data_IF_284286512584
#
_entry.id   IF_284286512584
#
_cell.length_a   1.000
_cell.length_b   1.000
_cell.length_c   1.000
_cell.angle_alpha   90.00
_cell.angle_beta   90.00
_cell.angle_gamma   90.00
#
_symmetry.space_group_name_H-M   'P 1'
#
loop_
_entity.id
_entity.type
_entity.pdbx_description
1 polymer ?
#
# COMPACT_ATOMS: atom_id res chain seq x y z
N UNK A 1 -77.26 -38.14 0.44
CA UNK A 1 -76.72 -38.81 -0.75
C UNK A 1 -75.45 -37.71 -1.55
N UNK A 2 -74.52 -37.70 -1.98
CA UNK A 2 -73.78 -36.86 -2.52
C UNK A 2 -73.24 -36.32 -3.70
N UNK A 3 -72.99 -35.22 -3.76
CA UNK A 3 -72.68 -34.48 -4.74
C UNK A 3 -70.60 -34.88 -4.69
N UNK A 4 -70.44 -34.94 -5.94
CA UNK A 4 -69.22 -35.51 -6.52
C UNK A 4 -69.17 -34.53 -7.84
N UNK A 5 -68.75 -33.12 -7.95
CA UNK A 5 -68.48 -32.69 -8.88
C UNK A 5 -66.86 -32.82 -9.56
N UNK A 6 -67.09 -33.59 -10.74
CA UNK A 6 -65.64 -33.59 -11.39
C UNK A 6 -65.26 -32.83 -12.60
N UNK A 7 -64.25 -31.94 -11.96
CA UNK A 7 -63.54 -30.73 -12.69
C UNK A 7 -63.09 -31.67 -13.91
N UNK A 8 -63.44 -30.98 -15.41
CA UNK A 8 -62.86 -31.46 -16.62
C UNK A 8 -61.58 -30.24 -17.18
N UNK A 9 -60.18 -30.66 -17.00
CA UNK A 9 -59.47 -30.10 -17.51
C UNK A 9 -59.44 -29.55 -19.03
N UNK A 10 -59.18 -28.15 -19.18
CA UNK A 10 -58.98 -28.04 -20.09
C UNK A 10 -57.71 -28.22 -21.14
N UNK A 11 -57.73 -28.83 -21.59
CA UNK A 11 -56.55 -29.36 -22.74
C UNK A 11 -56.57 -28.81 -23.78
N UNK A 12 -55.22 -27.24 -23.56
CA UNK A 12 -54.95 -26.39 -24.57
C UNK A 12 -54.20 -26.82 -25.77
N UNK A 13 -54.88 -26.26 -26.62
CA UNK A 13 -55.16 -26.51 -28.31
C UNK A 13 -53.68 -26.10 -29.02
N UNK A 14 -52.49 -26.27 -28.55
CA UNK A 14 -51.44 -25.78 -29.30
C UNK A 14 -50.93 -26.47 -30.76
N UNK A 15 -51.68 -27.80 -31.00
CA UNK A 15 -51.07 -27.98 -32.24
C UNK A 15 -50.84 -27.80 -33.35
N UNK A 16 -51.37 -26.44 -33.61
CA UNK A 16 -51.85 -26.44 -35.28
C UNK A 16 -50.68 -25.68 -35.55
N UNK A 17 -49.85 -24.66 -34.74
CA UNK A 17 -48.71 -24.32 -35.31
C UNK A 17 -47.51 -24.79 -35.26
N UNK A 18 -47.59 -25.68 -34.33
CA UNK A 18 -45.96 -26.72 -34.57
C UNK A 18 -46.10 -27.82 -36.23
N UNK A 19 -47.39 -27.96 -36.09
CA UNK A 19 -47.71 -29.04 -37.84
C UNK A 19 -47.33 -27.95 -38.65
N UNK A 20 -47.93 -26.85 -38.77
CA UNK A 20 -47.41 -25.94 -39.91
C UNK A 20 -45.89 -25.65 -39.85
N UNK A 21 -44.90 -25.86 -38.97
CA UNK A 21 -43.64 -25.76 -38.90
C UNK A 21 -42.96 -26.36 -38.79
N UNK A 22 -43.27 -27.75 -38.83
CA UNK A 22 -42.90 -29.03 -39.53
C UNK A 22 -43.14 -29.20 -40.26
N UNK A 23 -44.33 -28.97 -41.28
CA UNK A 23 -43.76 -29.75 -42.34
C UNK A 23 -43.16 -28.53 -43.09
N UNK A 24 -43.14 -26.81 -42.89
CA UNK A 24 -42.18 -26.16 -43.79
C UNK A 24 -40.97 -26.56 -43.67
N UNK A 25 -40.19 -26.99 -42.46
CA UNK A 25 -38.87 -27.61 -42.14
C UNK A 25 -38.81 -28.77 -43.18
N UNK A 26 -39.77 -29.80 -43.15
CA UNK A 26 -39.83 -31.13 -44.00
C UNK A 26 -39.93 -30.23 -45.65
N UNK A 27 -40.30 -29.26 -45.57
CA UNK A 27 -40.50 -29.11 -47.23
C UNK A 27 -39.02 -28.37 -47.62
N UNK A 28 -38.37 -27.14 -46.71
CA UNK A 28 -37.26 -26.97 -46.99
C UNK A 28 -35.90 -27.35 -46.32
N UNK A 29 -36.04 -28.65 -46.18
CA UNK A 29 -35.12 -29.13 -45.01
C UNK A 29 -33.56 -29.35 -45.73
N UNK A 30 -33.20 -29.03 -47.28
CA UNK A 30 -31.77 -28.93 -47.42
C UNK A 30 -31.63 -27.55 -47.31
N UNK A 31 -32.34 -26.60 -47.50
CA UNK A 31 -31.59 -24.99 -46.71
C UNK A 31 -31.90 -24.68 -45.46
N UNK A 32 -32.72 -25.47 -45.04
CA UNK A 32 -32.55 -25.10 -43.56
C UNK A 32 -31.71 -25.90 -42.83
N UNK A 33 -31.32 -27.10 -43.02
CA UNK A 33 -30.12 -27.80 -42.29
C UNK A 33 -28.69 -27.14 -43.22
N UNK A 34 -28.58 -26.43 -43.78
CA UNK A 34 -27.69 -25.81 -44.67
C UNK A 34 -27.66 -24.78 -43.85
N UNK A 35 -28.02 -23.82 -43.49
CA UNK A 35 -28.42 -22.50 -42.93
C UNK A 35 -27.86 -22.95 -41.28
N UNK A 36 -28.27 -23.61 -40.76
CA UNK A 36 -28.05 -24.68 -39.83
C UNK A 36 -26.65 -25.37 -39.66
N UNK A 37 -25.87 -25.47 -40.56
CA UNK A 37 -24.99 -25.73 -40.63
C UNK A 37 -23.39 -24.83 -41.02
N UNK A 38 -24.01 -23.67 -41.54
CA UNK A 38 -23.65 -22.38 -42.30
C UNK A 38 -23.34 -21.43 -40.28
N UNK A 39 -24.29 -21.50 -39.90
CA UNK A 39 -24.35 -21.09 -38.59
C UNK A 39 -23.44 -21.71 -37.21
N UNK A 40 -23.87 -22.59 -37.27
CA UNK A 40 -22.63 -23.51 -36.49
C UNK A 40 -21.01 -23.72 -37.00
N UNK A 41 -20.89 -23.59 -38.53
CA UNK A 41 -19.25 -23.10 -38.46
C UNK A 41 -19.13 -22.03 -38.91
N UNK A 42 -20.10 -20.83 -38.88
CA UNK A 42 -19.34 -19.47 -38.24
C UNK A 42 -19.31 -19.28 -37.02
N UNK A 43 -20.17 -20.25 -36.14
CA UNK A 43 -19.82 -20.06 -34.69
C UNK A 43 -18.47 -20.43 -34.25
N UNK A 44 -17.59 -21.67 -34.84
CA UNK A 44 -16.67 -22.40 -34.62
C UNK A 44 -15.57 -21.65 -35.34
N UNK A 45 -15.70 -20.85 -36.19
CA UNK A 45 -14.93 -20.13 -36.95
C UNK A 45 -14.60 -18.55 -36.08
N UNK A 46 -15.93 -18.31 -35.29
CA UNK A 46 -15.44 -17.19 -34.26
C UNK A 46 -14.94 -17.25 -33.02
N UNK A 47 -15.10 -18.77 -32.86
CA UNK A 47 -14.35 -19.51 -31.03
C UNK A 47 -12.86 -19.78 -31.91
N UNK A 48 -12.61 -19.95 -32.75
CA UNK A 48 -11.29 -20.27 -33.51
C UNK A 48 -10.37 -19.29 -33.57
N UNK A 49 -11.42 -17.92 -33.92
CA UNK A 49 -10.35 -16.78 -34.05
C UNK A 49 -10.96 -15.59 -32.64
N UNK A 50 -11.49 -16.26 -31.77
CA UNK A 50 -11.09 -15.30 -30.10
C UNK A 50 -9.49 -15.46 -29.77
N UNK A 51 -8.69 -16.70 -30.03
CA UNK A 51 -7.48 -16.56 -29.55
C UNK A 51 -6.54 -15.30 -30.35
N UNK A 52 -6.98 -15.05 -32.38
CA UNK A 52 -6.51 -14.01 -32.32
C UNK A 52 -6.83 -12.28 -32.36
N UNK A 53 -8.20 -12.56 -31.52
CA UNK A 53 -8.87 -11.29 -30.51
C UNK A 53 -8.51 -10.94 -29.44
N UNK A 54 -7.91 -12.31 -28.92
CA UNK A 54 -6.87 -11.74 -27.77
C UNK A 54 -5.90 -10.80 -28.00
N UNK A 55 -6.04 -9.68 -27.85
CA UNK A 55 -4.72 -8.63 -27.86
C UNK A 55 -3.83 -8.69 -27.05
N UNK A 56 -2.70 -8.83 -27.50
CA UNK A 56 -1.55 -9.23 -26.34
C UNK A 56 -1.27 -8.51 -25.43
N UNK A 57 -1.98 -8.56 -23.97
CA UNK A 57 -2.32 -7.97 -23.01
C UNK A 57 -0.91 -8.16 -22.27
N UNK A 58 0.06 -6.99 -22.86
CA UNK A 58 0.94 -6.67 -21.45
C UNK A 58 0.64 -7.05 -20.38
N UNK A 59 1.11 -7.81 -19.69
CA UNK A 59 0.33 -7.94 -18.08
C UNK A 59 0.66 -6.65 -17.35
N UNK A 60 -0.34 -5.72 -17.26
CA UNK A 60 0.13 -4.70 -16.98
C UNK A 60 0.59 -4.23 -15.33
N UNK A 61 0.65 -5.74 -14.89
CA UNK A 61 1.70 -5.73 -13.76
C UNK A 61 3.28 -5.45 -13.65
N UNK A 62 3.13 -6.38 -15.10
CA UNK A 62 4.75 -6.70 -15.73
C UNK A 62 5.25 -5.40 -16.12
N UNK A 63 4.22 -4.61 -16.74
CA UNK A 63 4.36 -3.07 -17.26
C UNK A 63 5.23 -2.28 -16.12
N UNK A 64 4.02 -2.62 -15.13
CA UNK A 64 4.45 -1.37 -14.37
C UNK A 64 5.94 -1.79 -13.21
N UNK A 65 5.52 -2.63 -13.04
CA UNK A 65 6.76 -3.31 -12.38
C UNK A 65 8.45 -3.12 -13.49
N UNK A 66 8.66 -3.44 -14.28
CA UNK A 66 9.71 -2.77 -15.50
C UNK A 66 9.88 -1.61 -15.23
N UNK A 67 8.81 -0.84 -15.51
CA UNK A 67 8.83 0.53 -15.23
C UNK A 67 9.60 1.11 -13.69
N UNK A 68 8.98 0.64 -12.96
CA UNK A 68 9.42 0.83 -11.23
C UNK A 68 10.70 0.63 -11.11
N UNK A 69 11.21 -0.81 -11.56
CA UNK A 69 12.66 -1.28 -11.66
C UNK A 69 13.61 -0.31 -12.44
N UNK A 70 13.16 0.01 -13.44
CA UNK A 70 14.04 0.91 -14.17
C UNK A 70 14.19 2.17 -13.81
N UNK A 71 13.10 2.69 -12.91
CA UNK A 71 13.16 4.18 -12.38
C UNK A 71 14.41 3.72 -10.67
N UNK A 72 13.95 2.68 -10.51
CA UNK A 72 14.78 2.50 -9.41
C UNK A 72 16.21 2.08 -9.37
N UNK A 73 17.04 1.34 -11.08
CA UNK A 73 18.04 1.73 -11.51
C UNK A 73 18.49 3.02 -11.86
N UNK A 74 18.22 3.78 -11.54
CA UNK A 74 18.41 5.45 -11.94
C UNK A 74 18.76 5.99 -10.84
N UNK A 75 18.31 5.52 -9.59
CA UNK A 75 18.76 5.77 -8.53
C UNK A 75 17.22 7.07 -8.03
N UNK A 76 15.88 6.76 -8.48
CA UNK A 76 15.55 7.35 -8.38
C UNK A 76 15.37 8.84 -9.00
N UNK A 77 16.29 9.12 -9.69
CA UNK A 77 16.05 10.49 -9.99
C UNK A 77 15.94 10.61 -11.50
N UNK A 78 15.14 9.81 -12.42
CA UNK A 78 14.65 9.44 -13.58
C UNK A 78 13.21 10.44 -13.40
N UNK A 79 12.98 11.98 -13.49
CA UNK A 79 11.39 12.32 -13.75
C UNK A 79 10.46 11.82 -14.41
N UNK A 80 11.40 11.59 -15.52
CA UNK A 80 10.55 11.09 -16.87
C UNK A 80 10.08 9.48 -16.56
N UNK A 81 10.96 8.77 -16.39
CA UNK A 81 10.95 7.36 -15.57
C UNK A 81 9.03 7.26 -14.35
N UNK A 82 9.15 8.41 -13.69
CA UNK A 82 8.43 8.78 -12.98
C UNK A 82 7.23 8.86 -12.98
N UNK A 83 7.17 10.17 -14.01
CA UNK A 83 5.83 10.48 -15.13
C UNK A 83 5.38 9.31 -16.05
N UNK A 84 6.47 8.27 -16.21
CA UNK A 84 5.73 7.14 -16.84
C UNK A 84 4.75 6.27 -16.15
N UNK A 85 5.71 5.58 -14.91
CA UNK A 85 5.09 5.15 -13.59
C UNK A 85 3.88 5.41 -13.69
N UNK A 86 3.39 7.37 -13.37
CA UNK A 86 2.47 7.93 -12.36
C UNK A 86 1.18 7.51 -13.33
N UNK A 87 1.72 7.60 -14.81
CA UNK A 87 0.75 7.54 -16.13
C UNK A 87 0.43 5.74 -15.94
N UNK A 88 1.07 5.10 -15.69
CA UNK A 88 0.41 3.43 -16.11
C UNK A 88 -0.47 3.18 -14.78
N UNK A 89 -0.11 3.78 -13.32
CA UNK A 89 -0.72 3.62 -12.02
C UNK A 89 -2.17 4.21 -11.81
N UNK A 90 -2.18 4.82 -12.67
CA UNK A 90 -3.48 5.82 -12.76
C UNK A 90 -4.39 5.18 -14.19
N UNK A 91 -3.34 5.12 -15.05
CA UNK A 91 -4.48 3.71 -16.09
C UNK A 91 -4.66 2.46 -15.25
N UNK A 92 -4.29 1.86 -14.52
CA UNK A 92 -4.15 0.87 -13.51
C UNK A 92 -4.78 0.74 -12.23
N UNK A 93 -5.61 1.28 -11.46
CA UNK A 93 -6.05 1.78 -10.28
C UNK A 93 -5.89 0.49 -9.51
N UNK A 94 -5.95 -0.82 -9.76
CA UNK A 94 -5.61 -1.94 -8.30
C UNK A 94 -3.83 -2.13 -8.54
N UNK A 95 -2.76 -0.97 -9.05
CA UNK A 95 -1.69 -1.53 -8.85
C UNK A 95 -1.41 0.22 -7.95
N UNK A 96 -2.10 1.25 -7.92
CA UNK A 96 -2.34 2.18 -7.05
C UNK A 96 -1.75 1.89 -5.79
N UNK A 97 -2.00 0.93 -4.75
CA UNK A 97 -2.20 0.62 -3.08
C UNK A 97 -0.62 -0.03 -2.91
N UNK A 98 -0.11 -0.80 -4.04
CA UNK A 98 1.56 -1.55 -4.24
C UNK A 98 2.62 -0.17 -4.46
N UNK A 99 2.31 0.78 -5.21
CA UNK A 99 3.52 1.67 -5.96
C UNK A 99 3.42 3.05 -5.48
N UNK A 100 2.35 3.98 -5.04
CA UNK A 100 2.27 4.99 -4.84
C UNK A 100 2.82 5.32 -3.24
N UNK A 101 2.53 4.38 -2.37
CA UNK A 101 3.37 4.59 -1.43
C UNK A 101 4.53 4.04 -1.52
N UNK A 102 5.23 2.77 -1.81
CA UNK A 102 6.86 2.84 -1.85
C UNK A 102 7.57 4.21 -3.52
N UNK A 103 6.43 4.78 -4.40
CA UNK A 103 7.05 6.22 -5.08
C UNK A 103 7.15 7.01 -3.82
N UNK A 104 6.36 7.11 -3.10
CA UNK A 104 6.71 8.63 -2.11
C UNK A 104 7.74 8.79 -1.58
N UNK A 105 7.57 7.40 -0.50
CA UNK A 105 8.89 6.89 0.53
C UNK A 105 10.33 7.18 -0.37
N UNK A 106 10.44 6.55 -1.28
CA UNK A 106 11.54 7.06 -2.43
C UNK A 106 11.64 8.01 -2.50
N UNK A 107 10.92 8.60 -3.14
CA UNK A 107 10.74 10.16 -3.16
C UNK A 107 11.21 10.97 -1.92
N UNK A 108 11.58 11.01 -1.02
CA UNK A 108 11.30 11.30 0.50
C UNK A 108 12.80 10.87 1.13
N UNK A 109 12.96 9.87 0.53
CA UNK A 109 14.46 8.90 1.07
C UNK A 109 15.91 9.96 0.14
N UNK A 110 15.57 10.13 -1.40
CA UNK A 110 16.11 10.63 -2.35
C UNK A 110 16.47 11.83 -2.57
N UNK A 111 15.48 12.83 -1.28
CA UNK A 111 15.42 14.18 -1.48
C UNK A 111 15.14 14.85 -2.55
N UNK A 112 14.04 14.21 -3.68
CA UNK A 112 13.22 14.15 -4.66
C UNK A 112 12.06 14.43 -4.90
N UNK A 113 11.44 14.79 -3.73
CA UNK A 113 10.12 15.14 -3.18
C UNK A 113 9.82 16.49 -3.88
N UNK A 114 8.82 16.96 -4.67
CA UNK A 114 8.32 17.68 -5.12
C UNK A 114 7.40 18.62 -4.94
N UNK A 115 6.60 19.13 -4.96
CA UNK A 115 5.11 20.28 -4.40
C UNK A 115 3.87 19.08 -5.41
N UNK A 116 4.31 18.78 -7.00
CA UNK A 116 3.00 18.17 -7.63
C UNK A 116 3.19 16.63 -7.12
N UNK A 117 4.21 15.90 -6.56
CA UNK A 117 4.37 14.97 -5.44
C UNK A 117 2.68 14.79 -4.12
N UNK A 118 2.61 16.20 -3.93
CA UNK A 118 1.87 15.94 -2.74
C UNK A 118 0.58 15.15 -2.72
N UNK A 119 -0.01 14.96 -4.36
CA UNK A 119 -1.47 14.51 -4.40
C UNK A 119 -1.60 13.41 -4.20
N UNK A 120 -0.22 12.54 -4.59
CA UNK A 120 0.28 11.42 -4.46
C UNK A 120 0.60 10.75 -3.59
N UNK A 121 1.19 11.53 -2.20
CA UNK A 121 1.25 11.37 -1.11
C UNK A 121 0.46 11.34 0.05
N UNK A 122 -1.20 12.59 -0.16
CA UNK A 122 -2.25 12.56 0.10
C UNK A 122 -3.04 10.96 0.02
N UNK A 123 -2.92 11.00 -1.57
CA UNK A 123 -3.95 9.78 -2.00
C UNK A 123 -3.05 8.05 -1.00
N UNK A 124 -2.06 8.23 -0.72
CA UNK A 124 -1.30 6.83 -0.42
C UNK A 124 -1.75 6.67 1.08
N UNK A 125 -1.70 8.26 1.62
CA UNK A 125 -1.50 8.08 3.45
C UNK A 125 -3.08 8.03 3.62
N UNK A 126 -4.15 8.69 2.80
CA UNK A 126 -5.42 8.49 2.94
C UNK A 126 -6.05 7.08 3.55
N UNK A 127 -5.54 6.00 2.38
CA UNK A 127 -6.07 4.46 2.70
C UNK A 127 -5.57 4.43 3.86
N UNK A 128 -4.77 4.62 4.35
CA UNK A 128 -4.11 3.81 5.88
C UNK A 128 -4.67 4.59 6.82
N UNK A 129 -5.42 5.43 6.62
CA UNK A 129 -5.81 6.72 8.19
C UNK A 129 -6.24 6.12 9.08
N UNK A 130 -7.48 4.88 8.84
CA UNK A 130 -8.49 4.39 9.47
C UNK A 130 -7.88 3.19 9.83
N UNK A 131 -6.90 2.17 9.33
CA UNK A 131 -6.24 0.81 9.66
C UNK A 131 -5.08 0.92 10.53
N UNK A 132 -4.67 1.77 9.83
CA UNK A 132 -3.38 2.18 10.86
C UNK A 132 -2.74 3.09 11.06
N UNK A 133 -3.89 4.21 12.21
CA UNK A 133 -3.65 5.62 12.33
C UNK A 133 -1.86 6.19 13.31
N UNK A 134 -1.48 5.47 13.88
CA UNK A 134 -0.12 5.60 14.06
C UNK A 134 0.78 5.90 12.56
N UNK A 135 0.93 4.59 12.13
CA UNK A 135 1.86 4.33 10.59
C UNK A 135 1.46 6.25 9.47
N UNK A 136 0.02 6.17 10.16
CA UNK A 136 -0.61 7.57 9.14
C UNK A 136 -0.04 8.62 9.54
N UNK A 137 -0.08 9.27 10.81
CA UNK A 137 0.19 9.96 11.75
C UNK A 137 2.21 10.15 11.49
N UNK A 138 2.79 8.79 12.06
CA UNK A 138 4.18 8.78 11.71
C UNK A 138 4.40 9.24 10.15
N UNK A 139 3.95 8.69 9.11
CA UNK A 139 4.30 9.10 7.57
C UNK A 139 3.71 10.73 7.31
N UNK A 140 2.89 11.14 7.58
CA UNK A 140 2.54 12.73 7.53
C UNK A 140 3.85 13.72 8.16
N UNK A 141 4.17 13.28 9.71
CA UNK A 141 5.12 13.87 10.09
C UNK A 141 6.87 13.77 8.99
N UNK A 142 6.75 12.88 8.22
CA UNK A 142 7.57 13.18 7.10
C UNK A 142 7.63 13.63 6.61
N UNK A 143 6.28 13.77 5.78
CA UNK A 143 5.94 15.18 4.41
C UNK A 143 6.48 16.39 5.31
N UNK A 144 5.94 17.23 6.79
CA UNK A 144 6.39 18.13 7.56
C UNK A 144 8.02 18.36 7.37
N UNK A 145 8.67 17.25 7.47
CA UNK A 145 10.15 17.25 7.67
C UNK A 145 10.37 17.77 6.57
N UNK A 146 9.83 17.25 5.37
CA UNK A 146 10.38 17.41 3.70
C UNK A 146 10.19 18.80 3.49
N UNK A 147 8.94 19.66 4.08
CA UNK A 147 8.50 21.02 3.88
C UNK A 147 9.35 21.63 4.92
N UNK A 148 10.20 21.08 5.54
CA UNK A 148 11.23 22.19 6.68
C UNK A 148 10.47 22.80 7.66
N UNK A 149 8.91 22.44 7.42
CA UNK A 149 8.52 22.29 8.64
C UNK A 149 8.69 21.79 10.47
N UNK A 150 9.75 22.51 10.80
CA UNK A 150 10.40 21.10 11.65
C UNK A 150 9.88 21.40 13.04
N UNK A 151 9.10 22.62 13.32
CA UNK A 151 8.11 23.12 14.34
C UNK A 151 6.65 22.16 14.20
N UNK A 152 6.05 21.91 13.36
CA UNK A 152 5.19 21.25 13.54
C UNK A 152 5.33 19.74 13.71
N UNK A 153 6.38 19.40 12.66
CA UNK A 153 6.99 18.22 12.67
C UNK A 153 7.24 17.28 14.53
N UNK A 154 7.71 18.62 14.50
CA UNK A 154 8.18 18.11 16.27
C UNK A 154 7.14 17.93 16.94
N UNK A 155 6.47 18.94 16.80
CA UNK A 155 4.92 19.01 17.87
C UNK A 155 3.92 17.74 17.67
N UNK A 156 3.86 17.25 16.39
CA UNK A 156 3.14 16.23 15.94
C UNK A 156 3.53 15.07 16.08
N UNK A 157 5.19 14.65 16.31
CA UNK A 157 5.86 13.61 16.94
C UNK A 157 5.89 13.54 18.46
N UNK A 158 5.98 14.82 19.09
CA UNK A 158 5.74 14.46 20.38
C UNK A 158 3.85 14.15 20.56
N UNK A 159 2.91 14.66 20.15
CA UNK A 159 1.81 14.01 19.87
C UNK A 159 1.65 12.52 19.52
N UNK A 160 2.27 12.12 18.64
CA UNK A 160 2.22 10.94 18.31
C UNK A 160 3.02 9.75 19.39
N UNK A 161 4.15 10.57 20.04
CA UNK A 161 4.61 9.46 21.23
C UNK A 161 3.93 9.25 22.47
N UNK A 162 2.94 10.65 22.86
CA UNK A 162 1.95 10.44 23.97
C UNK A 162 0.25 9.56 23.69
N UNK A 163 0.18 9.59 22.31
CA UNK A 163 -1.08 8.44 22.12
C UNK A 163 -0.53 7.10 21.91
N UNK A 164 0.92 6.88 21.40
CA UNK A 164 1.08 5.16 21.01
C UNK A 164 1.47 4.99 23.03
N UNK A 165 2.23 5.79 23.79
CA UNK A 165 2.07 5.51 25.01
C UNK A 165 0.26 5.51 26.17
N UNK A 166 -0.34 5.95 25.40
CA UNK A 166 -1.76 5.73 25.63
C UNK A 166 -2.61 4.06 25.47
N UNK A 167 -2.38 3.56 24.41
CA UNK A 167 -2.24 2.74 23.75
C UNK A 167 -1.13 1.00 23.66
N UNK A 168 -1.12 1.13 25.04
CA UNK A 168 -0.26 -0.20 25.35
C UNK A 168 -0.21 -1.32 24.84
N UNK A 169 -1.65 -1.29 23.87
CA UNK A 169 -1.99 -2.79 23.01
C UNK A 169 -1.17 -2.31 22.25
N UNK A 170 -1.63 -1.53 21.37
CA UNK A 170 -0.22 -1.40 19.99
C UNK A 170 0.96 -1.77 20.54
N UNK A 171 1.67 -0.70 21.33
CA UNK A 171 3.07 -1.32 21.66
C UNK A 171 3.59 -2.46 21.84
N UNK A 172 2.27 -3.41 22.49
CA UNK A 172 3.38 -4.91 22.74
C UNK A 172 2.09 -6.08 21.75
N UNK A 173 1.53 -4.95 20.85
CA UNK A 173 0.97 -6.26 19.51
C UNK A 173 2.09 -7.29 18.38
N UNK A 174 2.00 -8.79 19.15
CA UNK A 174 2.74 -9.64 18.98
C UNK A 174 3.02 -10.16 17.39
N UNK A 175 1.73 -9.94 17.11
CA UNK A 175 1.26 -9.64 15.36
C UNK A 175 1.91 -8.81 13.99
N UNK A 176 1.95 -7.39 15.06
CA UNK A 176 3.05 -6.36 14.63
C UNK A 176 4.40 -5.88 15.45
N UNK A 177 5.40 -6.36 15.75
CA UNK A 177 6.30 -6.18 16.27
C UNK A 177 6.78 -4.44 15.91
N UNK A 178 5.96 -4.28 14.77
CA UNK A 178 6.22 -2.91 14.35
C UNK A 178 5.09 -2.01 15.23
N UNK A 179 4.65 -1.73 16.48
CA UNK A 179 4.44 -1.00 17.28
C UNK A 179 5.51 -0.43 17.99
N UNK A 180 6.30 -1.30 18.72
CA UNK A 180 7.93 -0.88 19.46
C UNK A 180 8.48 -0.22 18.53
N UNK A 181 8.95 -0.90 17.43
CA UNK A 181 9.55 -0.14 16.32
C UNK A 181 9.05 0.96 15.84
N UNK A 182 7.92 1.10 15.38
CA UNK A 182 7.47 2.81 15.07
C UNK A 182 7.69 3.56 16.52
N UNK A 183 7.39 2.96 17.47
CA UNK A 183 7.84 4.06 18.71
C UNK A 183 9.19 4.38 18.65
N UNK A 184 9.94 3.74 18.94
CA UNK A 184 11.63 3.82 18.74
C UNK A 184 12.03 4.53 17.82
N UNK A 185 11.54 4.38 16.11
CA UNK A 185 11.54 5.74 15.34
C UNK A 185 11.27 6.77 15.31
N UNK A 186 10.28 6.79 16.53
CA UNK A 186 9.55 8.19 16.61
C UNK A 186 10.53 9.00 17.73
N UNK A 187 11.23 7.62 18.61
CA UNK A 187 11.95 8.58 19.56
C UNK A 187 13.27 9.46 19.24
N UNK A 188 13.90 8.73 17.91
CA UNK A 188 14.67 8.73 16.96
C UNK A 188 14.15 10.33 16.41
N UNK A 189 13.69 10.21 15.87
CA UNK A 189 12.82 11.63 15.22
C UNK A 189 12.71 12.75 16.20
N UNK A 190 12.53 12.34 16.93
CA UNK A 190 12.32 13.48 18.19
C UNK A 190 13.75 13.96 18.17
N UNK A 191 14.63 13.02 18.84
CA UNK A 191 15.75 13.75 19.31
C UNK A 191 16.50 14.29 17.76
N UNK A 192 16.26 14.00 17.10
CA UNK A 192 17.01 14.46 15.32
C UNK A 192 16.38 16.22 15.48
N UNK A 193 14.85 15.91 15.55
CA UNK A 193 14.32 17.17 15.78
C UNK A 193 14.11 18.60 16.51
N UNK A 194 14.57 18.29 17.65
CA UNK A 194 15.07 18.47 18.59
C UNK A 194 16.47 19.34 18.34
N UNK A 195 17.58 18.64 18.27
CA UNK A 195 18.83 19.09 17.00
C UNK A 195 18.91 19.72 15.97
N UNK A 196 17.87 19.56 15.11
CA UNK A 196 17.38 20.37 13.97
C UNK A 196 17.05 22.10 14.14
N UNK A 197 16.32 21.75 15.81
CA UNK A 197 15.88 23.00 15.95
C UNK A 197 17.02 23.96 17.11
N UNK A 198 17.59 23.32 17.63
CA UNK A 198 19.16 23.30 18.33
C UNK A 198 18.36 23.62 19.79
N UNK A 199 17.32 22.91 20.09
CA UNK A 199 16.77 22.75 21.43
C UNK A 199 17.79 22.21 22.28
N UNK A 200 18.70 22.31 22.58
CA UNK A 200 19.90 21.32 23.05
C UNK A 200 19.52 20.36 24.93
N UNK A 201 18.86 21.24 25.68
CA UNK A 201 18.48 20.48 26.65
C UNK A 201 17.06 19.51 26.08
N UNK A 202 16.49 19.77 25.56
CA UNK A 202 15.16 18.95 25.05
C UNK A 202 15.86 17.57 24.15
N UNK A 203 16.87 17.96 23.11
CA UNK A 203 17.92 17.24 22.91
C UNK A 203 18.24 16.16 23.81
N UNK A 204 18.97 16.42 24.55
CA UNK A 204 19.41 15.91 25.50
C UNK A 204 18.25 14.56 26.01
N UNK A 205 17.42 15.16 26.66
CA UNK A 205 16.52 14.22 26.93
C UNK A 205 16.02 13.33 26.43
N UNK A 206 15.70 13.80 25.31
CA UNK A 206 14.80 12.99 23.73
C UNK A 206 16.10 11.83 23.75
N UNK A 207 17.38 11.98 23.78
CA UNK A 207 18.38 10.71 23.30
C UNK A 207 18.60 9.82 24.66
N UNK A 208 18.59 10.23 25.86
CA UNK A 208 18.09 9.85 26.83
C UNK A 208 17.06 8.70 27.23
N UNK A 209 15.89 9.21 26.75
CA UNK A 209 14.64 8.43 26.58
C UNK A 209 14.41 7.61 25.43
N UNK A 210 15.24 7.62 24.34
CA UNK A 210 15.30 6.54 23.07
C UNK A 210 16.30 5.07 24.10
N UNK A 211 17.78 5.72 24.97
CA UNK A 211 18.48 4.94 25.25
C UNK A 211 17.76 3.83 26.30
N UNK A 212 17.13 4.59 27.28
CA UNK A 212 16.57 4.21 28.36
C UNK A 212 15.48 2.71 27.31
N UNK A 213 14.71 3.72 26.75
CA UNK A 213 13.70 2.51 26.00
C UNK A 213 14.25 1.35 25.24
N UNK A 214 15.47 1.56 24.54
CA UNK A 214 16.36 0.19 23.92
C UNK A 214 16.75 -0.40 24.86
N UNK A 215 17.72 0.28 26.08
CA UNK A 215 17.88 -0.89 27.50
C UNK A 215 16.93 -1.55 27.84
N UNK A 216 15.67 -1.12 27.68
CA UNK A 216 14.70 -2.13 28.19
C UNK A 216 14.29 -3.63 27.29
N UNK A 217 15.01 -3.55 26.62
CA UNK A 217 15.22 -4.66 25.73
C UNK A 217 16.60 -5.74 25.78
N UNK A 218 17.21 -5.03 26.39
CA UNK A 218 18.73 -5.63 27.25
C UNK A 218 18.40 -6.53 28.02
N UNK A 219 17.54 -6.12 28.95
CA UNK A 219 17.20 -6.99 30.22
C UNK A 219 16.81 -8.39 30.06
N UNK A 220 17.23 -9.46 30.59
CA UNK A 220 17.49 -10.95 30.97
C UNK A 220 15.30 -11.17 30.63
N UNK A 221 14.83 -10.35 31.37
CA UNK A 221 13.37 -10.81 31.10
C UNK A 221 12.33 -10.01 30.33
N UNK A 222 12.68 -9.23 29.48
CA UNK A 222 11.58 -8.54 29.17
C UNK A 222 11.33 -7.76 27.29
N UNK A 223 10.30 -7.91 27.08
CA UNK A 223 9.95 -7.44 25.76
C UNK A 223 10.65 -7.70 24.91
N UNK A 224 10.54 -8.69 23.49
CA UNK A 224 10.79 -9.10 22.80
C UNK A 224 10.83 -8.18 21.46
N UNK A 225 9.59 -7.39 21.27
CA UNK A 225 9.24 -6.60 20.48
C UNK A 225 10.27 -5.14 20.95
N UNK A 226 10.95 -5.44 21.51
CA UNK A 226 11.92 -3.64 22.26
C UNK A 226 13.18 -3.90 21.98
N UNK A 227 13.51 -5.55 21.63
CA UNK A 227 14.72 -6.39 21.15
C UNK A 227 14.17 -6.15 19.75
N UNK A 228 13.75 -6.10 18.63
CA UNK A 228 13.32 -6.38 17.51
C UNK A 228 13.17 -4.29 16.97
N UNK A 229 12.61 -3.98 18.13
CA UNK A 229 13.07 -2.52 17.53
C UNK A 229 14.70 -2.24 17.55
N UNK A 230 15.43 -2.13 18.67
CA UNK A 230 16.75 -2.28 18.72
C UNK A 230 17.40 -2.32 17.76
N UNK A 231 17.09 -3.80 17.27
CA UNK A 231 17.86 -4.42 16.26
C UNK A 231 17.32 -3.62 14.54
N UNK A 232 16.68 -3.33 14.79
CA UNK A 232 15.65 -2.63 13.37
C UNK A 232 16.81 -1.45 13.24
N UNK A 233 16.80 -0.48 14.56
CA UNK A 233 17.57 0.58 14.35
C UNK A 233 18.95 0.68 14.43
N UNK A 234 19.35 -0.56 14.73
CA UNK A 234 20.73 -0.48 14.46
C UNK A 234 21.15 -1.02 12.93
N UNK A 235 20.22 -2.01 12.49
CA UNK A 235 20.46 -1.91 11.00
C UNK A 235 20.71 -0.67 10.17
N UNK A 236 19.71 -0.11 10.10
CA UNK A 236 19.84 1.09 9.70
C UNK A 236 21.06 1.72 9.87
N UNK A 237 21.42 2.24 10.70
CA UNK A 237 23.14 2.86 11.16
C UNK A 237 23.83 1.99 10.50
N UNK A 238 24.08 0.66 10.60
CA UNK A 238 25.32 0.08 10.15
C UNK A 238 25.33 0.38 9.00
N UNK A 239 24.31 0.16 7.88
CA UNK A 239 24.55 0.81 6.65
C UNK A 239 25.19 2.07 6.06
N UNK A 240 25.48 2.88 7.07
CA UNK A 240 26.16 4.18 7.11
C UNK A 240 27.30 3.96 7.73
N UNK A 241 28.38 3.07 8.13
CA UNK A 241 29.23 3.08 8.69
C UNK A 241 29.57 3.36 10.41
N UNK A 242 28.27 3.97 11.06
CA UNK A 242 27.90 4.47 12.17
C UNK A 242 27.33 3.96 12.84
N UNK A 243 27.99 3.28 13.75
CA UNK A 243 27.09 3.14 14.86
C UNK A 243 25.67 4.47 15.65
N UNK A 244 24.47 3.81 15.83
CA UNK A 244 23.32 4.73 16.63
C UNK A 244 24.31 4.85 17.75
N UNK A 245 24.98 3.72 18.62
CA UNK A 245 25.46 4.41 19.84
C UNK A 245 26.70 5.66 19.82
N UNK A 246 27.43 5.79 18.73
CA UNK A 246 28.60 6.23 18.69
C UNK A 246 28.01 7.81 18.32
N UNK A 247 26.83 8.09 17.67
CA UNK A 247 26.00 8.85 17.00
C UNK A 247 25.56 9.60 18.36
N UNK A 248 25.02 8.84 19.05
CA UNK A 248 24.38 9.27 20.41
C UNK A 248 25.37 9.96 21.34
N UNK A 249 26.88 9.08 21.61
CA UNK A 249 27.44 9.39 22.54
C UNK A 249 28.10 10.86 21.95
N UNK A 250 28.80 11.24 20.61
CA UNK A 250 28.77 12.39 19.63
C UNK A 250 28.36 13.43 20.05
N UNK A 251 26.90 13.15 20.15
CA UNK A 251 25.85 14.23 19.95
C UNK A 251 25.68 14.86 21.76
N UNK A 252 25.81 14.18 22.44
CA UNK A 252 25.88 13.88 23.97
C UNK A 252 27.38 14.94 24.13
N UNK A 253 28.43 14.68 23.95
CA UNK A 253 29.86 15.11 24.16
C UNK A 253 29.41 16.21 23.71
N UNK A 254 29.14 16.78 22.56
CA UNK A 254 28.98 17.96 21.77
C UNK A 254 27.86 19.04 22.63
N UNK A 255 27.05 18.58 23.28
CA UNK A 255 25.99 19.11 23.94
C UNK A 255 26.70 19.67 25.31
N UNK A 256 26.91 18.69 25.94
CA UNK A 256 28.05 19.09 27.27
C UNK A 256 29.00 20.05 27.16
N UNK A 257 30.09 20.10 26.23
CA UNK A 257 31.11 21.05 25.70
C UNK A 257 30.65 22.46 26.24
N UNK A 258 29.01 22.83 25.67
CA UNK A 258 28.13 24.18 25.73
C UNK A 258 27.95 24.63 26.65
N UNK A 259 28.13 24.11 28.12
CA UNK A 259 27.72 24.08 29.52
C UNK A 259 29.14 24.97 30.04
N UNK A 260 30.07 24.68 29.72
CA UNK A 260 31.59 24.51 29.93
C UNK A 260 32.15 26.69 29.79
#
# INVERSE_FOLDING_TARGET
MTKKSKSKSKKVEEEPQLKKILLWIMEKRIYFFSLLASVVFLNIILYKLKPFFKKKSIDSSMLVEKTYSSWKESSYNNREKLTQLKAYIKKYPNLKPKYEGLIVQNLLINENFLKEDESLASSALDRTKDELPFYYEFAKVALLINKEDYVKALGSSKNLKANMLSDLSFLQSESLPAGAVLYSFNLLRIALLEAKLNNEKEEMIAWKELEDYLKMGSEKDLNENIKLAAKALKQIFNENEIELRDYILYRKSSLSSIES
#
